data_IF_113842549372
#
_entry.id   IF_113842549372
#
_cell.length_a   1.000
_cell.length_b   1.000
_cell.length_c   1.000
_cell.angle_alpha   90.00
_cell.angle_beta   90.00
_cell.angle_gamma   90.00
#
_symmetry.space_group_name_H-M   'P 1'
#
loop_
_entity.id
_entity.type
_entity.pdbx_description
1 polymer ?
#
# COMPACT_ATOMS: atom_id res chain seq x y z
N UNK A 1 26.22 -6.15 4.24
CA UNK A 1 24.62 -6.15 4.04
C UNK A 1 24.54 -5.05 5.50
N UNK A 2 23.42 -3.77 4.26
CA UNK A 2 23.82 -2.49 5.64
C UNK A 2 22.37 -2.83 6.27
N UNK A 3 23.15 -3.11 8.06
CA UNK A 3 21.94 -3.71 8.67
C UNK A 3 20.91 -1.86 9.22
N UNK A 4 19.82 -1.79 8.61
CA UNK A 4 19.18 -0.85 8.72
C UNK A 4 18.96 -0.88 10.63
N UNK A 5 19.15 0.27 11.26
CA UNK A 5 18.65 0.41 12.58
C UNK A 5 17.51 1.30 12.66
N UNK A 6 15.97 0.02 12.55
CA UNK A 6 15.13 0.74 12.51
C UNK A 6 14.93 0.90 14.09
N UNK A 7 14.64 1.66 14.36
CA UNK A 7 13.92 2.09 15.84
C UNK A 7 12.68 1.83 16.29
N UNK A 8 12.06 1.42 17.42
CA UNK A 8 10.85 1.12 18.04
C UNK A 8 9.62 2.06 16.83
N UNK A 9 9.91 3.33 16.90
CA UNK A 9 9.01 4.21 16.80
C UNK A 9 9.23 3.59 15.14
N UNK A 10 10.41 3.63 14.23
CA UNK A 10 10.15 3.78 13.06
C UNK A 10 9.37 2.34 12.79
N UNK A 11 9.50 1.13 12.95
CA UNK A 11 8.52 0.23 12.83
C UNK A 11 7.12 0.07 12.97
N UNK A 12 6.91 0.73 13.70
CA UNK A 12 5.33 1.44 14.40
C UNK A 12 4.69 2.39 13.33
N UNK A 13 5.68 3.00 13.00
CA UNK A 13 5.23 4.26 11.82
C UNK A 13 4.97 2.88 10.55
N UNK A 14 5.71 2.26 10.01
CA UNK A 14 6.16 1.46 8.79
C UNK A 14 4.72 0.31 9.11
N UNK A 15 4.39 0.10 10.21
CA UNK A 15 3.19 -0.81 10.32
C UNK A 15 1.81 0.17 10.26
N UNK A 16 1.62 1.40 10.95
CA UNK A 16 0.74 1.96 10.92
C UNK A 16 0.41 2.70 9.52
N UNK A 17 1.19 2.91 8.73
CA UNK A 17 1.47 3.24 7.04
C UNK A 17 0.61 1.89 6.37
N UNK A 18 1.15 0.81 6.14
CA UNK A 18 1.01 -0.48 5.68
C UNK A 18 -0.68 -0.64 6.42
N UNK A 19 -1.06 -0.34 7.82
CA UNK A 19 -2.26 -0.68 7.83
C UNK A 19 -3.33 0.27 7.49
N UNK A 20 -3.42 1.65 7.44
CA UNK A 20 -3.87 2.71 6.57
C UNK A 20 -4.01 2.60 5.01
N UNK A 21 -2.56 1.95 4.61
CA UNK A 21 -2.80 2.04 3.03
C UNK A 21 -4.01 0.08 2.42
N UNK A 22 -3.96 -0.13 3.93
CA UNK A 22 -4.48 -1.34 3.14
C UNK A 22 -6.49 -1.90 3.66
N UNK A 23 -6.29 -0.97 5.12
CA UNK A 23 -7.66 -0.78 5.65
C UNK A 23 -8.31 0.02 5.28
N UNK A 24 -8.00 1.51 4.67
CA UNK A 24 -8.02 2.75 4.14
C UNK A 24 -8.34 2.89 2.20
N UNK A 25 -6.98 2.58 2.22
CA UNK A 25 -6.96 3.38 0.95
C UNK A 25 -6.83 2.38 -0.12
N UNK A 26 -6.88 1.15 0.04
CA UNK A 26 -7.00 -0.13 -0.98
C UNK A 26 -8.25 -0.54 -1.48
N UNK A 27 -9.29 -0.33 -0.50
CA UNK A 27 -10.85 -0.33 -0.29
C UNK A 27 -11.44 0.99 -1.05
N UNK A 28 -10.91 2.16 -0.95
CA UNK A 28 -11.45 3.08 -1.63
C UNK A 28 -10.98 3.61 -2.81
N UNK A 29 -10.24 3.04 -3.16
CA UNK A 29 -9.39 3.29 -4.79
C UNK A 29 -10.36 2.24 -5.88
N UNK A 30 -10.70 1.06 -4.57
CA UNK A 30 -11.29 -0.26 -5.41
C UNK A 30 -12.65 0.15 -6.11
N UNK A 31 -13.58 1.14 -4.58
CA UNK A 31 -14.77 1.93 -4.84
C UNK A 31 -14.92 2.61 -5.84
N UNK A 32 -13.49 3.67 -6.34
CA UNK A 32 -13.86 4.69 -7.10
C UNK A 32 -13.57 3.88 -8.81
N UNK A 33 -12.23 2.45 -8.43
CA UNK A 33 -12.46 1.96 -9.98
C UNK A 33 -13.86 1.48 -10.60
N UNK A 34 -14.87 1.00 -8.99
CA UNK A 34 -15.40 0.19 -9.74
C UNK A 34 -16.93 1.41 -9.70
N UNK A 35 -16.93 3.01 -9.34
CA UNK A 35 -17.69 3.93 -9.46
C UNK A 35 -17.10 4.32 -10.57
N UNK A 36 -16.07 4.21 -11.58
CA UNK A 36 -15.87 4.76 -12.82
C UNK A 36 -16.51 3.50 -13.92
N UNK A 37 -16.68 2.56 -13.65
CA UNK A 37 -17.11 1.45 -14.21
C UNK A 37 -18.46 1.28 -14.89
N UNK A 38 -18.90 2.02 -14.06
CA UNK A 38 -20.67 2.01 -13.92
C UNK A 38 -20.86 2.93 -14.70
N UNK A 39 -19.70 4.15 -15.57
CA UNK A 39 -20.47 5.17 -16.15
C UNK A 39 -20.01 4.62 -17.70
N UNK A 40 -19.69 3.25 -17.82
CA UNK A 40 -19.86 2.73 -19.25
C UNK A 40 -18.80 3.12 -20.24
N UNK A 41 -18.64 4.17 -20.64
CA UNK A 41 -17.20 4.62 -21.45
C UNK A 41 -16.02 4.79 -20.69
N UNK A 42 -14.93 3.22 -20.74
CA UNK A 42 -13.90 3.34 -19.79
C UNK A 42 -12.32 3.67 -20.29
N UNK A 43 -13.21 3.69 -22.07
CA UNK A 43 -11.71 4.20 -22.79
C UNK A 43 -11.56 5.79 -21.95
N UNK A 44 -12.71 6.10 -22.38
CA UNK A 44 -12.22 7.90 -22.05
C UNK A 44 -12.02 8.60 -20.96
N UNK A 45 -12.27 7.75 -19.97
CA UNK A 45 -12.43 7.82 -18.61
C UNK A 45 -11.44 8.37 -17.95
N UNK A 46 -10.88 9.17 -17.28
CA UNK A 46 -9.59 9.76 -17.31
C UNK A 46 -9.40 9.42 -15.66
N UNK A 47 -10.82 9.36 -15.14
CA UNK A 47 -10.82 9.12 -13.48
C UNK A 47 -10.72 7.47 -13.19
N UNK A 48 -11.13 6.51 -13.91
CA UNK A 48 -10.91 5.27 -14.41
C UNK A 48 -9.27 4.89 -14.45
N UNK A 49 -8.51 5.58 -15.43
CA UNK A 49 -7.43 5.33 -15.35
C UNK A 49 -6.37 5.94 -14.62
N UNK A 50 -6.74 6.92 -14.12
CA UNK A 50 -5.86 7.61 -12.41
C UNK A 50 -6.21 6.23 -11.58
N UNK A 51 -7.46 6.06 -11.16
CA UNK A 51 -8.02 5.37 -10.40
C UNK A 51 -6.95 3.54 -10.60
N UNK A 52 -7.08 3.22 -11.71
CA UNK A 52 -6.31 1.97 -11.89
C UNK A 52 -4.54 2.54 -12.01
N UNK A 53 -4.13 3.52 -12.08
CA UNK A 53 -2.70 3.81 -11.57
C UNK A 53 -2.50 4.01 -9.95
N UNK A 54 -3.10 5.04 -9.64
CA UNK A 54 -3.01 4.82 -8.34
C UNK A 54 -3.29 3.51 -7.25
N UNK A 55 -3.57 2.45 -8.22
CA UNK A 55 -4.10 0.91 -7.68
C UNK A 55 -2.66 0.65 -7.59
N UNK A 56 -2.46 0.57 -8.30
CA UNK A 56 -0.37 0.06 -9.04
C UNK A 56 0.29 0.61 -7.87
N UNK A 57 0.28 1.72 -7.69
CA UNK A 57 1.08 2.46 -6.89
C UNK A 57 1.08 1.84 -5.39
N UNK A 58 -0.14 2.16 -4.85
CA UNK A 58 -0.43 1.34 -3.18
C UNK A 58 0.04 0.11 -3.52
N UNK A 59 -0.25 -1.04 -4.10
CA UNK A 59 -0.30 -2.42 -4.34
C UNK A 59 1.15 -2.55 -4.37
N UNK A 60 2.33 -1.51 -4.88
CA UNK A 60 3.38 -1.65 -4.86
C UNK A 60 4.49 -1.43 -3.29
N UNK A 61 3.50 0.00 -3.24
CA UNK A 61 4.08 0.27 -1.83
C UNK A 61 3.74 -0.48 -0.57
N UNK A 62 2.61 -1.42 -0.93
CA UNK A 62 2.06 -2.66 0.43
C UNK A 62 3.28 -3.61 0.43
N UNK A 63 3.71 -3.93 -0.88
CA UNK A 63 4.47 -4.93 -1.26
C UNK A 63 5.81 -4.46 -0.61
N UNK A 64 6.49 -3.39 -0.78
CA UNK A 64 7.57 -3.02 -0.28
C UNK A 64 7.40 -2.58 1.43
N UNK A 65 6.89 -2.49 1.88
CA UNK A 65 6.47 -2.44 3.64
C UNK A 65 6.45 -3.40 4.13
N UNK A 66 5.45 -4.41 3.46
CA UNK A 66 5.59 -6.19 3.87
C UNK A 66 6.78 -6.62 3.70
N UNK A 67 7.72 -6.07 3.05
CA UNK A 67 9.05 -7.14 2.73
C UNK A 67 9.78 -6.47 3.62
N UNK A 68 10.14 -5.06 4.11
CA UNK A 68 10.60 -4.17 4.93
C UNK A 68 10.55 -4.85 6.68
N UNK A 69 9.09 -4.80 6.84
CA UNK A 69 8.67 -5.68 7.97
C UNK A 69 9.21 -7.00 7.93
N UNK A 70 8.99 -7.73 7.39
CA UNK A 70 9.35 -9.46 7.28
C UNK A 70 10.67 -9.27 7.27
N UNK A 71 11.60 -8.67 7.03
CA UNK A 71 13.19 -8.66 6.96
C UNK A 71 13.57 -8.07 8.84
N UNK A 72 12.97 -6.91 9.10
CA UNK A 72 12.70 -6.21 10.64
C UNK A 72 13.06 -7.43 11.35
N UNK A 73 11.26 -7.92 10.98
CA UNK A 73 11.10 -9.40 12.15
C UNK A 73 12.05 -10.46 12.30
N UNK A 74 12.71 -10.69 11.15
CA UNK A 74 13.85 -11.67 10.83
C UNK A 74 15.04 -11.21 11.79
N UNK A 75 15.80 -9.49 11.43
CA UNK A 75 16.25 -9.31 12.44
C UNK A 75 16.23 -9.15 14.34
N UNK A 76 15.42 -9.16 14.17
CA UNK A 76 14.64 -8.90 15.79
C UNK A 76 14.29 -9.97 16.54
N UNK A 77 15.07 -11.13 16.71
CA UNK A 77 14.63 -12.16 17.47
C UNK A 77 13.52 -12.06 18.78
N UNK A 78 11.77 -12.23 18.57
CA UNK A 78 11.29 -11.90 20.00
C UNK A 78 11.85 -12.52 20.92
N UNK A 79 12.18 -11.72 22.18
CA UNK A 79 12.80 -11.71 23.59
C UNK A 79 11.50 -12.77 23.97
#
# INVERSE_FOLDING_TARGET
>A
MTRVLLTTDGEIRLQNELQQLKRVDRPNIISAIAEARAHGDLSENAEYHAAKEQQGFIEGRIAELESKLAMLKWLIPAS
#
